data_IF_113281602176
#
_entry.id   IF_113281602176
#
_cell.length_a   1.000
_cell.length_b   1.000
_cell.length_c   1.000
_cell.angle_alpha   90.00
_cell.angle_beta   90.00
_cell.angle_gamma   90.00
#
_symmetry.space_group_name_H-M   'P 1'
#
loop_
_entity.id
_entity.type
_entity.pdbx_description
1 polymer ?
#
# COMPACT_ATOMS: atom_id res chain seq x y z
N UNK A 1 0.10 -1.14 -8.70
CA UNK A 1 0.52 -1.19 -7.31
C UNK A 1 1.88 -1.31 -6.55
N UNK A 2 2.55 -0.80 -7.79
CA UNK A 2 4.28 -0.32 -7.59
C UNK A 2 4.31 1.11 -7.22
N UNK A 3 3.77 2.19 -6.68
CA UNK A 3 3.87 3.54 -7.52
C UNK A 3 5.30 4.07 -6.71
N UNK A 4 5.69 3.11 -6.28
CA UNK A 4 7.33 3.87 -6.19
C UNK A 4 8.16 3.35 -7.30
N UNK A 5 7.95 2.49 -8.07
CA UNK A 5 8.57 1.78 -9.25
C UNK A 5 8.07 2.70 -10.28
N UNK A 6 6.52 3.23 -10.61
CA UNK A 6 6.15 3.94 -11.16
C UNK A 6 6.64 5.37 -11.14
N UNK A 7 7.20 6.00 -9.98
CA UNK A 7 7.49 7.61 -9.90
C UNK A 7 8.92 7.42 -10.40
N UNK A 8 9.68 6.31 -9.88
CA UNK A 8 11.19 5.93 -10.21
C UNK A 8 11.19 5.92 -11.93
N UNK A 9 10.42 5.25 -12.63
CA UNK A 9 10.58 5.00 -14.06
C UNK A 9 10.00 6.11 -14.78
N UNK A 10 8.93 6.76 -14.46
CA UNK A 10 7.65 8.31 -14.80
C UNK A 10 9.41 9.43 -14.72
N UNK A 11 10.02 9.40 -14.02
CA UNK A 11 10.89 10.32 -14.20
C UNK A 11 12.17 10.29 -15.09
N UNK A 12 12.63 9.29 -14.80
CA UNK A 12 13.84 8.41 -15.94
C UNK A 12 13.25 8.49 -16.96
N UNK A 13 12.22 7.98 -17.67
CA UNK A 13 11.36 8.13 -19.12
C UNK A 13 11.53 9.60 -19.60
N UNK A 14 10.49 10.79 -18.45
CA UNK A 14 10.16 12.25 -18.69
C UNK A 14 11.43 13.14 -19.14
N UNK A 15 12.58 12.42 -18.28
CA UNK A 15 13.87 13.15 -18.51
C UNK A 15 14.93 12.77 -19.78
N UNK A 16 14.59 11.30 -20.20
CA UNK A 16 15.75 10.97 -20.96
C UNK A 16 15.19 10.52 -22.19
N UNK A 17 13.65 10.88 -22.35
CA UNK A 17 12.96 10.91 -23.77
C UNK A 17 12.12 11.07 -23.88
N UNK A 18 10.91 11.74 -25.03
CA UNK A 18 10.28 12.74 -25.40
C UNK A 18 8.85 11.65 -25.01
N UNK A 19 9.11 10.57 -24.15
CA UNK A 19 7.84 9.62 -23.91
C UNK A 19 7.28 9.89 -22.58
N UNK A 20 5.78 10.17 -22.87
CA UNK A 20 4.93 10.40 -21.26
C UNK A 20 4.77 8.94 -20.84
N UNK A 21 4.64 9.09 -19.62
CA UNK A 21 4.16 8.03 -18.57
C UNK A 21 2.62 7.95 -18.36
N UNK A 22 1.82 7.41 -18.56
CA UNK A 22 0.28 7.54 -18.22
C UNK A 22 0.15 6.24 -17.32
N UNK A 23 0.08 6.83 -15.94
CA UNK A 23 -0.24 5.90 -15.28
C UNK A 23 -2.00 5.74 -14.66
N UNK A 24 -1.60 3.96 -14.77
CA UNK A 24 -3.38 3.25 -14.53
C UNK A 24 -3.82 2.84 -13.11
N UNK A 25 -4.74 3.14 -12.69
CA UNK A 25 -5.49 2.94 -11.26
C UNK A 25 -4.98 1.49 -10.90
N UNK A 26 -4.91 1.28 -9.85
CA UNK A 26 -4.64 -0.18 -9.32
C UNK A 26 -5.88 -0.92 -9.57
N UNK A 27 -5.64 -2.82 -10.25
CA UNK A 27 -6.59 -2.89 -10.36
C UNK A 27 -6.92 -3.35 -9.02
N UNK A 28 -8.05 -4.21 -8.77
CA UNK A 28 -8.53 -4.90 -7.54
C UNK A 28 -9.50 -5.64 -7.62
N UNK A 29 -9.32 -6.98 -7.28
CA UNK A 29 -10.74 -7.89 -7.45
C UNK A 29 -11.62 -7.06 -6.38
N UNK A 30 -13.20 -8.04 -6.34
CA UNK A 30 -14.15 -7.66 -6.06
C UNK A 30 -14.31 -7.86 -4.09
N UNK A 31 -13.43 -8.23 -3.67
CA UNK A 31 -12.77 -8.44 -2.15
C UNK A 31 -11.60 -7.03 -2.05
N UNK A 32 -11.34 -6.49 -2.68
CA UNK A 32 -10.53 -5.32 -2.83
C UNK A 32 -8.54 -5.20 -2.23
N UNK A 33 -8.79 -6.57 -2.88
CA UNK A 33 -7.24 -7.09 -2.84
C UNK A 33 -6.45 -6.71 -3.99
N UNK A 34 -5.89 -5.91 -4.30
CA UNK A 34 -5.11 -5.59 -5.44
C UNK A 34 -4.39 -6.58 -6.42
N UNK A 35 -4.47 -6.60 -7.55
CA UNK A 35 -4.01 -7.80 -8.67
C UNK A 35 -2.61 -8.01 -8.77
N UNK A 36 -1.99 -9.56 -8.52
CA UNK A 36 -0.58 -9.78 -8.83
C UNK A 36 -0.61 -11.42 -9.23
N UNK A 37 0.38 -11.05 -9.70
CA UNK A 37 0.88 -12.63 -10.11
C UNK A 37 1.21 -13.34 -8.57
N UNK A 38 1.86 -12.54 -7.43
CA UNK A 38 2.24 -13.64 -6.17
C UNK A 38 0.44 -13.70 -5.46
N UNK A 39 -0.21 -13.42 -5.96
CA UNK A 39 -1.86 -13.96 -5.70
C UNK A 39 -1.93 -15.12 -5.48
N UNK A 40 -1.10 -15.98 -7.03
CA UNK A 40 -1.51 -17.13 -6.85
C UNK A 40 -1.11 -18.03 -6.45
N UNK A 41 0.11 -17.76 -5.24
CA UNK A 41 1.07 -18.17 -4.49
C UNK A 41 0.31 -18.52 -3.18
N UNK A 42 -0.72 -18.07 -2.90
CA UNK A 42 -1.74 -17.53 -1.69
C UNK A 42 -2.74 -19.06 -1.80
N UNK A 43 -3.07 -19.77 -0.96
CA UNK A 43 -4.32 -20.46 -0.29
C UNK A 43 -5.12 -19.69 -0.53
N UNK A 44 -6.55 -20.13 -0.75
CA UNK A 44 -7.85 -19.56 -0.66
C UNK A 44 -7.94 -19.01 0.86
N UNK A 45 -7.88 -19.40 1.84
CA UNK A 45 -7.67 -18.68 3.23
C UNK A 45 -7.26 -17.35 3.51
N UNK A 46 -5.38 -18.08 2.64
CA UNK A 46 -4.54 -16.58 2.99
C UNK A 46 -5.22 -15.25 1.50
N UNK A 47 -5.75 -15.83 0.68
CA UNK A 47 -6.50 -14.85 -0.16
C UNK A 47 -7.66 -13.75 0.61
N UNK A 48 -8.16 -14.43 1.21
CA UNK A 48 -9.46 -14.00 1.69
C UNK A 48 -8.48 -13.09 3.21
N UNK A 49 -7.65 -13.57 3.83
CA UNK A 49 -6.94 -12.96 4.47
C UNK A 49 -6.07 -11.29 4.04
N UNK A 50 -5.65 -11.79 3.02
CA UNK A 50 -5.04 -10.62 2.28
C UNK A 50 -6.11 -9.29 1.94
N UNK A 51 -7.10 -10.16 1.49
CA UNK A 51 -8.15 -9.19 1.05
C UNK A 51 -8.89 -8.40 2.65
N UNK A 52 -9.24 -8.92 3.36
CA UNK A 52 -9.56 -8.76 4.68
C UNK A 52 -8.12 -7.39 5.14
N UNK A 53 -7.23 -7.68 5.17
CA UNK A 53 -6.01 -6.74 5.35
C UNK A 53 -6.43 -5.60 4.05
N UNK A 54 -6.41 -5.78 3.10
CA UNK A 54 -6.51 -4.28 2.36
C UNK A 54 -8.04 -3.35 2.37
N UNK A 55 -9.05 -4.32 3.04
CA UNK A 55 -10.51 -3.52 3.16
C UNK A 55 -10.43 -2.46 4.63
N UNK A 56 -9.74 -3.09 5.63
CA UNK A 56 -8.98 -2.38 6.85
C UNK A 56 -8.28 -1.15 6.38
N UNK A 57 -7.41 -1.65 5.53
CA UNK A 57 -6.61 -0.44 5.38
C UNK A 57 -6.81 0.76 4.17
N UNK A 58 -8.17 0.46 3.44
CA UNK A 58 -8.49 1.47 2.46
C UNK A 58 -9.91 1.86 4.21
N UNK A 59 -10.32 1.55 4.91
CA UNK A 59 -11.02 2.17 6.10
C UNK A 59 -9.96 2.96 6.79
N UNK A 60 -8.93 2.58 7.31
CA UNK A 60 -7.77 3.06 8.13
C UNK A 60 -7.35 4.59 7.31
N UNK A 61 -7.51 4.47 5.57
CA UNK A 61 -6.79 5.75 4.98
C UNK A 61 -7.77 6.37 5.11
N UNK A 62 -9.95 6.49 4.82
CA UNK A 62 -10.88 7.37 5.20
C UNK A 62 -10.84 7.69 6.65
N UNK A 63 -10.25 7.03 7.48
CA UNK A 63 -10.27 7.57 8.99
C UNK A 63 -9.30 8.74 9.25
N UNK A 64 -7.80 8.53 8.57
CA UNK A 64 -6.96 9.67 8.33
C UNK A 64 -7.11 10.93 8.16
N UNK A 65 -8.01 11.44 7.67
CA UNK A 65 -8.75 12.46 6.87
C UNK A 65 -9.04 13.65 7.93
N UNK A 66 -9.38 13.14 9.23
CA UNK A 66 -10.03 13.83 10.77
C UNK A 66 -8.99 13.52 11.33
N UNK A 67 -7.68 13.18 11.66
CA UNK A 67 -6.88 12.93 12.66
C UNK A 67 -5.62 13.79 12.73
N UNK A 68 -5.10 14.48 13.57
CA UNK A 68 -3.73 15.43 13.48
C UNK A 68 -1.99 14.63 13.51
N UNK A 69 -2.22 13.20 14.97
CA UNK A 69 -1.27 12.84 14.64
C UNK A 69 -1.30 11.51 14.24
N UNK A 70 -1.02 11.51 12.82
CA UNK A 70 -0.07 10.30 12.63
C UNK A 70 0.63 9.07 12.70
N UNK A 71 1.75 9.94 13.78
CA UNK A 71 2.84 9.06 13.61
C UNK A 71 2.37 7.63 14.42
N UNK A 72 1.56 7.60 15.73
CA UNK A 72 0.79 6.97 16.93
C UNK A 72 -0.13 6.41 16.40
N UNK A 73 -1.02 6.94 15.15
CA UNK A 73 -1.84 5.60 14.71
C UNK A 73 -1.60 5.18 13.63
N UNK A 74 -0.70 5.09 13.19
CA UNK A 74 0.49 4.20 12.01
C UNK A 74 0.93 2.87 12.85
N UNK A 75 1.69 3.42 13.96
CA UNK A 75 2.12 2.37 14.72
C UNK A 75 1.12 1.33 15.50
N UNK A 76 -0.17 2.12 15.91
CA UNK A 76 -1.22 1.13 16.69
C UNK A 76 -1.84 0.43 15.44
N UNK A 77 -1.99 0.94 14.27
CA UNK A 77 -2.49 0.51 12.67
C UNK A 77 -1.50 -1.16 12.85
N UNK A 78 -0.38 -1.27 12.72
CA UNK A 78 1.11 -1.90 12.37
C UNK A 78 0.61 -3.26 13.45
N UNK A 79 0.62 -2.58 14.49
CA UNK A 79 0.34 -3.54 16.36
C UNK A 79 -0.69 -4.48 15.51
N UNK A 80 -2.35 -3.33 15.70
CA UNK A 80 -3.66 -4.07 15.05
C UNK A 80 -3.22 -5.09 14.07
N UNK A 81 -2.84 -5.05 12.74
CA UNK A 81 -2.68 -5.58 11.75
C UNK A 81 -1.95 -6.96 12.00
N UNK A 82 -0.97 -6.62 12.92
CA UNK A 82 0.27 -7.91 12.92
C UNK A 82 -0.97 -9.05 14.00
N UNK A 83 -1.75 -8.30 15.21
CA UNK A 83 -2.02 -9.11 16.14
C UNK A 83 -3.29 -10.17 15.25
N UNK A 84 -4.12 -9.13 14.52
CA UNK A 84 -5.32 -9.31 13.89
C UNK A 84 -5.55 -10.96 13.17
N UNK A 85 -4.12 -10.56 12.43
CA UNK A 85 -3.98 -11.25 11.47
C UNK A 85 -2.56 -12.17 11.37
N UNK A 86 -1.78 -12.22 12.08
CA UNK A 86 -0.61 -13.12 12.27
C UNK A 86 0.17 -12.83 11.66
N UNK A 87 0.39 -12.04 11.04
CA UNK A 87 1.11 -11.27 9.87
C UNK A 87 2.66 -10.90 9.93
N UNK A 88 3.63 -10.55 9.78
CA UNK A 88 4.52 -9.91 9.25
C UNK A 88 4.91 -8.95 8.40
N UNK A 89 5.00 -7.13 8.83
CA UNK A 89 4.70 -6.23 8.35
C UNK A 89 6.25 -5.87 8.12
N UNK A 90 6.59 -5.53 6.92
CA UNK A 90 7.69 -4.80 7.07
C UNK A 90 8.15 -3.43 6.85
N UNK A 91 6.66 -2.57 6.43
CA UNK A 91 6.30 -1.70 6.70
C UNK A 91 5.06 -1.27 6.77
N UNK A 92 4.75 -0.03 7.02
CA UNK A 92 3.21 0.68 6.77
C UNK A 92 3.75 2.17 7.33
N UNK A 93 3.46 3.08 6.35
CA UNK A 93 3.93 3.99 5.91
C UNK A 93 3.08 5.16 5.07
N UNK A 94 3.21 6.86 5.86
CA UNK A 94 2.30 7.46 4.89
C UNK A 94 3.86 8.36 3.99
N UNK A 95 2.95 8.46 3.18
CA UNK A 95 4.87 8.91 2.08
C UNK A 95 4.00 10.19 0.97
N UNK A 96 4.60 10.99 1.17
CA UNK A 96 4.38 12.35 -0.27
C UNK A 96 4.23 11.30 -1.66
N UNK A 97 3.61 11.50 -2.23
CA UNK A 97 3.68 10.92 -3.59
C UNK A 97 5.13 11.40 -4.69
N UNK A 98 5.29 13.19 -4.68
CA UNK A 98 5.93 13.86 -5.22
C UNK A 98 7.09 13.33 -5.01
N UNK A 99 7.62 13.07 -3.57
CA UNK A 99 9.47 12.60 -3.59
C UNK A 99 9.68 11.36 -2.84
N UNK A 100 8.18 10.71 -2.66
CA UNK A 100 8.49 9.78 -1.25
C UNK A 100 8.79 9.74 0.11
N UNK A 101 9.31 10.53 0.60
CA UNK A 101 9.42 11.06 1.90
C UNK A 101 8.79 11.01 2.93
N UNK A 102 8.85 10.37 3.67
CA UNK A 102 7.70 10.28 5.14
C UNK A 102 6.98 11.42 5.21
N UNK A 103 5.67 11.32 5.62
CA UNK A 103 4.86 13.29 5.55
C UNK A 103 3.90 12.77 6.65
N UNK A 104 3.63 13.97 7.19
CA UNK A 104 2.59 14.18 8.08
C UNK A 104 1.60 14.72 7.67
N UNK A 105 1.17 14.82 6.35
CA UNK A 105 0.18 15.48 5.70
C UNK A 105 -0.36 14.49 4.56
N UNK A 106 -1.53 14.50 4.90
CA UNK A 106 -2.35 13.95 4.08
C UNK A 106 -2.56 14.18 2.70
N UNK A 107 -2.27 15.28 2.28
CA UNK A 107 -2.47 16.11 0.88
C UNK A 107 -1.61 15.82 -0.24
N UNK A 108 -1.84 14.98 -1.01
CA UNK A 108 -0.06 14.67 -1.87
C UNK A 108 0.39 13.52 -1.11
N UNK A 109 -0.02 12.61 -0.63
CA UNK A 109 0.00 11.51 -0.17
C UNK A 109 -0.36 10.04 -0.08
N UNK A 110 0.14 8.87 0.39
CA UNK A 110 -0.40 7.75 0.14
C UNK A 110 0.17 6.68 1.33
N UNK A 111 -0.92 5.84 1.40
CA UNK A 111 -0.60 4.63 2.72
C UNK A 111 0.47 3.86 1.89
N UNK A 112 1.49 3.71 1.85
CA UNK A 112 2.56 1.99 1.56
C UNK A 112 2.34 1.11 2.54
N UNK A 113 2.08 0.13 2.18
CA UNK A 113 2.06 -0.99 3.32
C UNK A 113 3.26 -2.21 2.26
N UNK A 114 4.03 -3.06 2.83
CA UNK A 114 4.59 -4.64 2.53
C UNK A 114 4.56 -5.30 3.57
N UNK A 115 3.84 -6.48 3.49
CA UNK A 115 3.48 -7.23 4.53
C UNK A 115 3.78 -9.15 3.52
N UNK A 116 3.81 -9.85 4.92
CA UNK A 116 3.78 -11.37 4.50
C UNK A 116 2.85 -11.74 4.74
N UNK A 117 2.67 -12.97 4.18
CA UNK A 117 1.43 -13.97 4.58
C UNK A 117 2.05 -15.21 4.08
N UNK A 118 2.44 -15.85 5.34
CA UNK A 118 3.33 -17.20 5.08
C UNK A 118 4.48 -16.29 4.41
N UNK A 119 5.26 -17.28 3.76
CA UNK A 119 6.14 -16.70 2.68
C UNK A 119 6.58 -15.85 1.40
N UNK A 120 5.30 -15.49 1.13
CA UNK A 120 4.63 -14.45 0.48
C UNK A 120 4.43 -13.15 0.66
N UNK A 121 5.17 -12.64 -0.02
CA UNK A 121 5.51 -11.03 0.33
C UNK A 121 4.47 -10.40 -0.85
N UNK A 122 3.91 -9.58 -0.05
CA UNK A 122 2.68 -8.52 -0.94
C UNK A 122 2.60 -6.91 -0.59
N UNK A 123 2.61 -6.31 -1.28
CA UNK A 123 2.67 -5.25 -1.61
C UNK A 123 1.73 -4.19 -1.91
N UNK A 124 1.23 -3.44 -1.18
CA UNK A 124 0.48 -2.24 -2.11
C UNK A 124 0.16 -1.09 -1.71
N UNK A 125 -0.69 0.31 -2.28
CA UNK A 125 -0.75 1.71 -1.72
C UNK A 125 -2.15 1.80 -1.73
N UNK A 126 -2.80 3.13 -1.31
CA UNK A 126 -3.76 3.74 -1.01
C UNK A 126 -4.01 5.42 -1.17
#
# INVERSE_FOLDING_TARGET
KDFQQLILVKRYIEKNFKSKIISCKTIRNKNKLALSSRNIRLTRNNLNKASAIARDLIIFKKKLSKKRNFKDLFIMKKKELKKRYNIKIDYLELRNTKNLRMTNKIKNAKIFVAYYINKVRLIDNY
#
